data_IF_412181130271
#
_entry.id   IF_412181130271
#
_cell.length_a   1.000
_cell.length_b   1.000
_cell.length_c   1.000
_cell.angle_alpha   90.00
_cell.angle_beta   90.00
_cell.angle_gamma   90.00
#
_symmetry.space_group_name_H-M   'P 1'
#
loop_
_entity.id
_entity.type
_entity.pdbx_description
1 polymer ?
#
# COMPACT_ATOMS: atom_id res chain seq x y z
N UNK A 1 -13.91 -30.31 0.16
CA UNK A 1 -13.26 -29.32 -1.21
C UNK A 1 -14.39 -28.41 -0.92
N UNK A 2 -15.54 -28.33 -1.05
CA UNK A 2 -16.49 -27.21 -1.16
C UNK A 2 -16.06 -25.86 -0.61
N UNK A 3 -16.09 -26.33 0.85
CA UNK A 3 -15.43 -24.99 1.82
C UNK A 3 -14.45 -24.16 1.45
N UNK A 4 -13.55 -24.68 0.72
CA UNK A 4 -12.25 -23.92 -0.23
C UNK A 4 -12.43 -23.31 -0.87
N UNK A 5 -13.41 -23.18 -2.32
CA UNK A 5 -13.86 -23.25 -2.93
C UNK A 5 -14.80 -21.70 -2.83
N UNK A 6 -15.71 -22.11 -2.12
CA UNK A 6 -16.43 -21.27 -1.16
C UNK A 6 -15.44 -19.81 -0.98
N UNK A 7 -14.94 -20.12 0.07
CA UNK A 7 -13.78 -19.44 0.81
C UNK A 7 -12.63 -18.21 -0.36
N UNK A 8 -12.44 -19.16 -1.24
CA UNK A 8 -11.53 -17.79 -2.30
C UNK A 8 -12.62 -17.15 -2.93
N UNK A 9 -13.76 -17.37 -3.44
CA UNK A 9 -15.15 -16.83 -3.91
C UNK A 9 -15.34 -15.82 -3.22
N UNK A 10 -15.80 -15.53 -1.97
CA UNK A 10 -16.08 -14.67 -0.87
C UNK A 10 -14.59 -13.29 -0.70
N UNK A 11 -13.03 -14.00 -0.60
CA UNK A 11 -11.97 -13.49 -0.55
C UNK A 11 -12.26 -12.79 -2.09
N UNK A 12 -12.39 -13.22 -3.30
CA UNK A 12 -12.27 -12.57 -4.55
C UNK A 12 -13.54 -11.55 -4.79
N UNK A 13 -14.50 -11.53 -3.91
CA UNK A 13 -15.73 -11.19 -4.01
C UNK A 13 -15.82 -9.32 -3.05
N UNK A 14 -15.20 -9.66 -1.54
CA UNK A 14 -15.19 -8.76 -0.56
C UNK A 14 -13.82 -7.83 -1.36
N UNK A 15 -12.97 -8.06 -2.14
CA UNK A 15 -11.96 -7.58 -2.36
C UNK A 15 -12.00 -6.13 -3.25
N UNK A 16 -11.42 -4.98 -3.17
CA UNK A 16 -11.49 -4.66 -4.31
C UNK A 16 -10.92 -4.37 -5.53
N UNK A 17 -11.72 -4.17 -6.47
CA UNK A 17 -11.34 -4.87 -8.19
C UNK A 17 -9.92 -4.50 -8.43
N UNK A 18 -9.46 -3.14 -7.69
CA UNK A 18 -8.05 -3.00 -8.46
C UNK A 18 -7.25 -3.79 -7.80
N UNK A 19 -7.18 -3.96 -6.31
CA UNK A 19 -6.76 -4.79 -5.23
C UNK A 19 -6.37 -6.33 -6.12
N UNK A 20 -7.55 -7.08 -6.14
CA UNK A 20 -7.79 -7.85 -6.83
C UNK A 20 -7.07 -8.67 -8.05
N UNK A 21 -6.95 -7.60 -8.87
CA UNK A 21 -6.54 -7.49 -10.52
C UNK A 21 -5.03 -7.67 -10.21
N UNK A 22 -4.58 -6.97 -9.27
CA UNK A 22 -3.17 -7.05 -8.96
C UNK A 22 -2.50 -8.31 -8.35
N UNK A 23 -3.06 -9.28 -8.23
CA UNK A 23 -2.73 -10.65 -7.61
C UNK A 23 -3.08 -11.80 -8.76
N UNK A 24 -1.57 -12.45 -8.66
CA UNK A 24 -1.84 -13.35 -9.57
C UNK A 24 -3.04 -14.47 -9.86
N UNK A 25 -3.82 -15.18 -10.68
CA UNK A 25 -4.62 -15.89 -10.20
C UNK A 25 -4.27 -17.18 -9.66
N UNK A 26 -4.65 -17.40 -8.73
CA UNK A 26 -4.63 -18.61 -7.26
C UNK A 26 -6.06 -19.74 -7.55
N UNK A 27 -6.10 -20.91 -7.68
CA UNK A 27 -7.02 -21.80 -7.73
C UNK A 27 -7.42 -22.52 -6.13
N UNK A 28 -6.14 -22.13 -5.38
CA UNK A 28 -5.97 -22.84 -4.16
C UNK A 28 -6.43 -21.41 -2.99
N UNK A 29 -7.41 -21.52 -2.03
CA UNK A 29 -7.85 -20.46 -0.88
C UNK A 29 -6.48 -20.03 -0.06
N UNK A 30 -5.69 -21.23 -0.06
CA UNK A 30 -4.46 -20.95 1.40
C UNK A 30 -3.32 -19.99 0.03
N UNK A 31 -2.93 -20.30 -1.40
CA UNK A 31 -1.85 -19.47 -2.15
C UNK A 31 -2.35 -18.28 -2.83
N UNK A 32 -4.16 -18.03 -2.58
CA UNK A 32 -4.00 -16.49 -2.90
C UNK A 32 -4.01 -15.95 -1.77
N UNK A 33 -4.25 -16.42 -0.54
CA UNK A 33 -3.68 -15.72 0.59
C UNK A 33 -2.45 -15.21 0.65
N UNK A 34 -1.26 -16.18 0.44
CA UNK A 34 -0.36 -16.07 0.79
C UNK A 34 0.23 -14.88 -0.95
N UNK A 35 -0.61 -14.89 -1.59
CA UNK A 35 -0.51 -13.64 -2.72
C UNK A 35 -0.37 -12.83 -2.51
N UNK A 36 -1.35 -12.51 -1.18
CA UNK A 36 -2.05 -11.09 -1.02
C UNK A 36 -1.39 -10.91 -0.08
N UNK A 37 -0.89 -11.14 0.73
CA UNK A 37 0.35 -11.04 2.19
C UNK A 37 1.72 -10.79 1.31
N UNK A 38 2.07 -11.30 0.38
CA UNK A 38 3.38 -10.71 -0.60
C UNK A 38 3.08 -9.86 -0.90
N UNK A 39 1.77 -9.50 -1.58
CA UNK A 39 1.75 -8.30 -2.41
C UNK A 39 2.12 -7.20 -1.55
N UNK A 40 0.94 -7.12 -0.28
CA UNK A 40 1.34 -6.41 0.85
C UNK A 40 2.65 -5.58 1.28
N UNK A 41 3.10 -7.08 1.31
CA UNK A 41 4.71 -6.56 1.76
C UNK A 41 5.42 -5.76 1.21
N UNK A 42 5.76 -6.09 -0.23
CA UNK A 42 6.31 -5.41 -1.76
C UNK A 42 5.52 -3.97 -1.61
N UNK A 43 4.20 -3.97 -1.25
CA UNK A 43 3.65 -2.67 -1.26
C UNK A 43 3.97 -1.42 0.26
N UNK A 44 4.08 -2.26 0.90
CA UNK A 44 5.02 -1.11 1.99
C UNK A 44 5.81 -1.15 2.14
N UNK A 45 7.20 -1.79 1.47
CA UNK A 45 8.17 -1.20 1.46
C UNK A 45 8.60 -0.46 0.17
N UNK A 46 8.21 -0.28 -0.74
CA UNK A 46 7.72 0.63 -1.85
C UNK A 46 7.20 1.89 -1.32
N UNK A 47 6.50 2.30 -0.55
CA UNK A 47 5.43 3.44 0.10
C UNK A 47 6.52 3.45 1.24
N UNK A 48 7.22 2.53 1.77
CA UNK A 48 8.05 3.10 2.97
C UNK A 48 9.70 3.94 2.11
N UNK A 49 10.10 3.68 1.05
CA UNK A 49 10.90 4.16 0.55
C UNK A 49 10.48 5.59 -0.48
N UNK A 50 9.07 5.51 -0.45
CA UNK A 50 9.06 6.87 -1.78
C UNK A 50 9.03 8.30 -0.64
N UNK A 51 8.97 8.00 0.67
CA UNK A 51 8.63 9.35 1.59
C UNK A 51 10.09 9.83 1.93
N UNK A 52 10.95 9.12 1.99
CA UNK A 52 12.40 9.70 2.53
C UNK A 52 12.54 10.88 0.73
N UNK A 53 12.51 10.30 -0.35
CA UNK A 53 12.82 10.68 -1.43
C UNK A 53 11.65 12.01 -1.62
N UNK A 54 10.55 12.00 -0.99
CA UNK A 54 9.60 13.09 -1.53
C UNK A 54 9.57 14.37 -0.05
N UNK A 55 10.39 13.79 0.95
CA UNK A 55 11.27 14.91 1.61
C UNK A 55 12.48 15.57 0.91
N UNK A 56 13.29 14.87 0.56
CA UNK A 56 14.55 15.15 0.03
C UNK A 56 14.22 16.33 -1.09
N UNK A 57 13.10 15.83 -2.31
CA UNK A 57 12.85 17.01 -3.64
C UNK A 57 11.69 17.26 -2.96
N UNK A 58 11.22 17.43 -2.18
CA UNK A 58 10.21 18.87 -2.10
C UNK A 58 10.37 19.78 -1.92
N UNK A 59 10.92 20.91 -2.67
CA UNK A 59 11.46 22.09 -2.38
C UNK A 59 10.27 23.38 -2.36
N UNK A 60 10.40 24.32 -1.61
CA UNK A 60 9.26 25.12 -1.69
C UNK A 60 9.25 26.05 -2.93
N UNK A 61 8.13 26.27 -3.54
CA UNK A 61 7.58 26.91 -4.24
C UNK A 61 8.13 28.67 -4.75
N UNK A 62 7.79 28.79 -3.37
CA UNK A 62 7.76 30.36 -3.40
C UNK A 62 6.16 31.11 -3.65
N UNK A 63 5.39 30.14 -3.75
CA UNK A 63 3.79 30.71 -4.27
C UNK A 63 2.97 30.16 -2.85
N UNK A 64 3.13 29.09 -2.63
CA UNK A 64 2.39 28.46 -1.25
C UNK A 64 2.44 28.94 0.02
N UNK A 65 1.90 29.20 0.61
CA UNK A 65 2.36 29.54 1.99
C UNK A 65 3.19 28.60 2.90
N UNK A 66 4.46 29.68 3.14
CA UNK A 66 5.34 28.58 4.53
C UNK A 66 4.76 27.37 5.23
N UNK A 67 3.81 27.95 5.81
CA UNK A 67 3.11 26.95 6.62
C UNK A 67 2.66 25.86 6.08
N UNK A 68 2.10 25.42 4.57
CA UNK A 68 1.10 24.87 3.89
C UNK A 68 2.48 24.25 3.36
N UNK A 69 3.90 24.54 3.10
CA UNK A 69 5.02 23.81 2.34
C UNK A 69 5.07 22.82 3.99
N UNK A 70 5.88 23.26 4.97
CA UNK A 70 6.33 22.76 6.16
C UNK A 70 5.00 22.11 6.83
N UNK A 71 3.89 21.69 6.79
CA UNK A 71 2.80 20.70 7.07
C UNK A 71 2.95 19.76 6.05
N UNK A 72 2.91 19.99 4.65
CA UNK A 72 3.30 18.83 3.59
C UNK A 72 4.57 18.03 3.99
N UNK A 73 5.51 18.42 4.73
CA UNK A 73 6.94 17.68 5.08
C UNK A 73 6.89 16.76 6.16
N UNK A 74 5.53 17.40 7.22
CA UNK A 74 5.48 16.73 8.49
C UNK A 74 4.77 15.75 8.32
N UNK A 75 3.60 15.74 7.40
CA UNK A 75 2.60 14.60 6.71
C UNK A 75 3.81 13.24 6.35
N UNK A 76 4.78 13.74 5.39
CA UNK A 76 5.55 12.90 5.08
C UNK A 76 6.45 11.85 6.06
N UNK A 77 6.89 13.07 7.17
CA UNK A 77 7.59 12.47 8.03
C UNK A 77 7.06 12.04 8.73
N UNK A 78 5.51 11.59 9.17
CA UNK A 78 4.43 11.12 10.09
C UNK A 78 4.27 9.90 9.25
N UNK A 79 4.25 9.73 7.90
CA UNK A 79 3.77 8.67 7.22
C UNK A 79 4.32 8.05 7.14
N UNK A 80 5.99 8.13 6.88
CA UNK A 80 7.09 7.44 7.36
C UNK A 80 7.63 6.73 8.35
N UNK A 81 7.26 7.51 9.91
CA UNK A 81 7.71 7.00 10.91
C UNK A 81 6.26 5.91 11.10
N UNK A 82 4.96 6.18 10.91
CA UNK A 82 4.06 5.06 11.32
C UNK A 82 4.05 3.99 10.49
N UNK A 83 5.01 3.56 9.08
CA UNK A 83 5.40 2.37 8.36
C UNK A 83 7.01 1.90 9.09
N UNK A 84 7.43 2.42 9.89
CA UNK A 84 8.40 1.89 11.42
C UNK A 84 7.74 1.14 12.04
N UNK A 85 7.34 -0.21 11.65
CA UNK A 85 6.79 -1.17 12.30
C UNK A 85 8.21 -2.21 12.19
#
# INVERSE_FOLDING_TARGET
EHSKRVCLMVMKYTMEKSIRQSIPKNDKAKDFLRSVGEKFKTFDKAQKGRYPSLIEKTKYDGVSGIREHMMKLVQYYNKLKSLKV
#
